data_IF_353724564788
#
_entry.id   IF_353724564788
#
_cell.length_a   1.000
_cell.length_b   1.000
_cell.length_c   1.000
_cell.angle_alpha   90.00
_cell.angle_beta   90.00
_cell.angle_gamma   90.00
#
_symmetry.space_group_name_H-M   'P 1'
#
loop_
_entity.id
_entity.type
_entity.pdbx_description
1 polymer ?
#
# COMPACT_ATOMS: atom_id res chain seq x y z
N UNK A 1 27.45 -3.93 -23.24
CA UNK A 1 26.64 -4.51 -22.04
C UNK A 1 26.52 -3.71 -21.16
N UNK A 2 25.15 -2.84 -21.02
CA UNK A 2 25.18 -1.53 -20.03
C UNK A 2 24.05 -2.40 -19.09
N UNK A 3 24.29 -2.94 -17.80
CA UNK A 3 23.80 -2.96 -16.60
C UNK A 3 22.42 -1.58 -16.30
N UNK A 4 21.34 -1.83 -16.63
CA UNK A 4 20.58 -1.04 -15.60
C UNK A 4 20.44 -1.20 -13.91
N UNK A 5 20.49 -0.06 -13.59
CA UNK A 5 20.62 -0.07 -11.93
C UNK A 5 19.05 0.07 -11.63
N UNK A 6 18.29 -0.51 -10.42
CA UNK A 6 17.27 -1.06 -10.00
C UNK A 6 17.01 0.17 -9.41
N UNK A 7 15.90 1.20 -9.60
CA UNK A 7 15.07 1.96 -8.81
C UNK A 7 15.03 1.74 -7.41
N UNK A 8 15.56 3.10 -6.50
CA UNK A 8 15.32 3.44 -5.45
C UNK A 8 14.11 3.97 -5.04
N UNK A 9 13.39 2.86 -4.36
CA UNK A 9 11.77 3.02 -3.84
C UNK A 9 12.21 3.90 -2.88
N UNK A 10 12.00 5.07 -2.56
CA UNK A 10 11.98 6.09 -1.62
C UNK A 10 10.56 5.51 -0.60
N UNK A 11 11.23 5.34 0.23
CA UNK A 11 10.26 4.33 1.30
C UNK A 11 10.04 5.77 2.31
N UNK A 12 9.08 6.59 1.65
CA UNK A 12 8.78 7.84 3.15
C UNK A 12 8.15 7.01 4.34
N UNK A 13 9.29 6.83 4.87
CA UNK A 13 8.97 6.58 6.86
C UNK A 13 8.35 7.83 6.80
N UNK A 14 7.09 8.22 6.42
CA UNK A 14 6.58 9.18 7.38
C UNK A 14 6.52 8.61 8.58
N UNK A 15 6.90 9.15 10.51
CA UNK A 15 6.79 8.71 11.72
C UNK A 15 5.35 8.98 11.70
N UNK A 16 4.09 7.73 11.95
CA UNK A 16 3.03 7.91 12.46
C UNK A 16 3.30 8.69 13.37
N UNK A 17 2.19 10.15 13.25
CA UNK A 17 2.41 11.34 14.50
C UNK A 17 1.89 10.49 15.42
N UNK A 18 2.72 9.92 16.58
CA UNK A 18 2.09 9.82 17.82
C UNK A 18 0.88 11.76 18.25
N UNK A 19 -0.14 11.22 18.38
CA UNK A 19 -0.72 12.46 18.44
C UNK A 19 -0.89 12.55 20.38
N UNK A 20 -0.40 11.61 20.76
CA UNK A 20 -0.23 11.53 22.64
C UNK A 20 1.24 12.46 22.49
N UNK A 21 2.25 12.28 22.14
CA UNK A 21 3.12 13.05 22.19
C UNK A 21 3.17 14.58 21.67
N UNK A 22 2.27 14.24 20.20
CA UNK A 22 2.05 16.09 19.68
C UNK A 22 1.16 16.73 20.96
N UNK A 23 0.36 16.14 21.80
CA UNK A 23 -0.89 16.67 22.67
C UNK A 23 0.40 17.10 24.02
N UNK A 24 1.09 16.46 24.28
CA UNK A 24 1.92 16.51 25.58
C UNK A 24 2.50 18.05 25.28
N UNK A 25 3.40 17.95 23.83
CA UNK A 25 4.08 19.04 23.38
C UNK A 25 3.45 20.12 23.61
N UNK A 26 1.96 20.36 23.00
CA UNK A 26 0.82 21.16 22.99
C UNK A 26 0.46 22.17 24.46
N UNK A 27 0.33 20.77 25.40
CA UNK A 27 0.16 20.99 27.04
C UNK A 27 1.67 22.40 27.56
N UNK A 28 2.53 21.28 27.15
CA UNK A 28 3.83 21.93 27.76
C UNK A 28 3.91 23.27 27.45
N UNK A 29 3.73 23.54 26.13
CA UNK A 29 3.89 25.06 25.33
C UNK A 29 2.47 25.90 25.56
N UNK A 30 1.65 25.55 25.77
CA UNK A 30 0.22 26.21 26.52
C UNK A 30 0.98 26.32 28.11
N UNK A 31 1.43 25.53 29.06
CA UNK A 31 1.98 25.68 30.18
C UNK A 31 3.26 27.31 30.53
N UNK A 32 4.20 27.24 29.65
CA UNK A 32 5.01 27.73 29.28
C UNK A 32 4.74 29.47 29.03
N UNK A 33 3.45 29.42 28.60
CA UNK A 33 2.88 30.41 27.99
C UNK A 33 2.11 31.31 29.00
N UNK A 34 1.49 30.64 29.83
CA UNK A 34 0.62 30.91 31.14
C UNK A 34 1.64 31.04 32.34
N UNK A 35 2.33 30.25 32.20
CA UNK A 35 3.91 30.79 33.17
C UNK A 35 4.67 32.02 32.87
N UNK A 36 4.60 32.43 31.26
CA UNK A 36 4.84 33.41 31.02
C UNK A 36 3.92 34.53 31.53
N UNK A 37 2.64 34.75 31.34
CA UNK A 37 1.60 35.33 31.55
C UNK A 37 1.49 35.54 32.99
N UNK A 38 1.76 34.70 33.85
CA UNK A 38 1.77 34.51 35.63
C UNK A 38 3.10 35.46 35.77
N UNK A 39 3.52 35.45 34.97
CA UNK A 39 5.30 35.74 36.11
C UNK A 39 5.01 37.44 35.32
N UNK A 40 4.15 38.14 33.92
CA UNK A 40 4.10 39.15 33.57
C UNK A 40 2.72 39.93 34.58
N UNK A 41 1.64 38.88 34.91
CA UNK A 41 0.99 39.20 36.26
C UNK A 41 1.10 39.28 37.65
N UNK A 42 2.29 38.92 37.74
CA UNK A 42 3.02 39.23 38.95
C UNK A 42 2.27 40.81 39.08
N UNK A 43 1.48 41.26 39.94
CA UNK A 43 1.23 42.58 40.26
C UNK A 43 2.67 43.24 41.00
N UNK A 44 3.22 43.26 39.78
CA UNK A 44 4.37 44.38 39.55
C UNK A 44 4.37 45.64 40.06
N UNK A 45 4.67 45.82 41.43
CA UNK A 45 5.24 47.21 41.62
C UNK A 45 5.18 48.63 40.27
N UNK A 46 4.10 48.59 40.21
CA UNK A 46 3.89 49.90 39.25
C UNK A 46 5.49 50.45 39.18
N UNK A 47 6.11 50.48 38.09
CA UNK A 47 7.38 51.29 37.67
C UNK A 47 7.56 51.77 38.57
N UNK A 48 7.99 52.35 39.73
CA UNK A 48 8.18 53.38 41.08
C UNK A 48 7.61 54.36 40.18
N UNK A 49 6.27 54.39 41.45
CA UNK A 49 5.47 56.11 41.11
C UNK A 49 6.00 56.76 41.57
N UNK A 50 7.14 57.59 40.48
CA UNK A 50 7.95 58.55 41.05
C UNK A 50 7.42 59.21 42.37
N UNK A 51 7.39 58.68 43.43
CA UNK A 51 7.11 59.62 44.84
C UNK A 51 7.42 61.08 44.56
N UNK A 52 6.57 62.40 44.48
CA UNK A 52 6.70 63.62 44.07
C UNK A 52 8.03 64.21 45.35
N UNK A 53 9.06 64.39 44.92
CA UNK A 53 10.00 64.59 45.73
C UNK A 53 9.33 65.38 47.13
N UNK A 54 9.56 64.75 48.47
CA UNK A 54 8.62 65.66 49.85
C UNK A 54 9.05 66.92 49.30
N UNK A 55 8.23 68.08 49.43
CA UNK A 55 8.00 69.01 49.49
C UNK A 55 8.93 69.63 50.58
N UNK A 56 10.07 70.25 50.14
CA UNK A 56 11.18 70.59 50.87
C UNK A 56 10.60 71.78 51.69
N UNK A 57 10.33 71.79 53.14
CA UNK A 57 9.64 72.42 54.16
C UNK A 57 10.58 73.88 54.13
N UNK A 58 10.49 74.94 53.43
CA UNK A 58 11.34 75.97 53.44
C UNK A 58 10.94 76.64 54.48
N UNK A 59 12.13 76.56 55.49
CA UNK A 59 12.32 77.25 56.90
C UNK A 59 11.93 78.78 56.69
N UNK A 60 10.98 79.20 57.17
CA UNK A 60 10.54 81.01 58.03
C UNK A 60 11.12 81.71 57.48
N UNK A 61 11.71 82.82 56.95
CA UNK A 61 12.10 83.91 56.88
C UNK A 61 12.54 84.36 58.59
N UNK A 62 14.00 84.51 58.69
CA UNK A 62 14.42 84.61 59.97
C UNK A 62 13.81 86.10 60.40
N UNK A 63 12.42 86.03 61.08
CA UNK A 63 12.21 87.46 61.75
C UNK A 63 12.99 88.32 61.88
N UNK A 64 13.74 89.26 61.58
CA UNK A 64 14.35 90.37 62.20
C UNK A 64 13.55 91.16 63.34
N UNK A 65 14.65 90.96 64.27
CA UNK A 65 14.39 91.87 65.60
C UNK A 65 14.59 92.82 65.25
N UNK A 66 13.57 94.15 65.43
CA UNK A 66 13.39 95.34 65.55
C UNK A 66 14.80 95.61 65.81
N UNK A 67 15.88 96.70 65.49
CA UNK A 67 17.03 97.05 65.49
C UNK A 67 16.40 98.23 66.90
N UNK A 68 16.67 97.99 68.47
CA UNK A 68 16.50 98.73 69.57
C UNK A 68 17.40 99.83 69.28
N UNK A 69 16.37 101.19 69.43
CA UNK A 69 17.46 102.20 69.11
C UNK A 69 18.38 102.34 70.04
N UNK A 70 19.34 103.03 69.45
CA UNK A 70 20.76 103.53 70.51
C UNK A 70 20.10 104.58 71.49
N UNK A 71 19.87 104.44 72.71
CA UNK A 71 19.45 105.42 73.86
C UNK A 71 20.84 106.43 73.81
N UNK A 72 21.35 107.36 72.84
CA UNK A 72 22.93 107.70 72.64
C UNK A 72 21.97 108.53 74.04
N UNK A 73 22.78 108.58 74.98
CA UNK A 73 22.20 109.29 76.24
C UNK A 73 23.26 110.50 76.18
N UNK A 74 22.81 111.18 74.99
CA UNK A 74 23.57 112.59 74.78
C UNK A 74 23.40 113.28 75.78
N UNK A 75 21.92 113.60 76.25
CA UNK A 75 21.95 114.50 77.23
C UNK A 75 22.20 113.93 78.70
N UNK A 76 23.07 113.09 78.87
CA UNK A 76 23.38 113.05 80.04
C UNK A 76 25.14 112.82 79.71
N UNK A 77 25.54 112.67 78.73
CA UNK A 77 27.13 113.31 78.42
C UNK A 77 27.28 114.61 78.37
N UNK A 78 26.40 115.48 77.77
CA UNK A 78 26.60 117.25 77.95
C UNK A 78 26.32 117.35 79.32
N UNK A 79 25.20 117.01 80.11
CA UNK A 79 26.05 116.72 81.39
C UNK A 79 26.78 116.67 82.15
N UNK A 80 27.38 115.71 82.42
CA UNK A 80 28.21 115.05 82.80
C UNK A 80 29.40 116.42 82.34
N UNK A 81 29.47 116.36 80.89
CA UNK A 81 30.78 117.62 80.43
C UNK A 81 30.45 118.77 81.42
N UNK A 82 28.91 119.78 81.15
CA UNK A 82 28.69 120.64 81.96
C UNK A 82 29.39 120.59 83.19
N UNK A 83 29.01 119.49 83.95
CA UNK A 83 29.61 119.51 85.38
C UNK A 83 31.05 119.10 85.73
N UNK A 84 31.49 118.27 84.66
CA UNK A 84 32.82 118.60 84.80
C UNK A 84 33.45 120.05 84.72
N UNK A 85 33.06 120.88 83.63
CA UNK A 85 33.60 122.23 83.48
C UNK A 85 33.17 123.10 84.83
N UNK A 86 31.56 123.27 85.21
CA UNK A 86 31.54 123.55 86.67
C UNK A 86 32.24 123.28 87.69
N UNK A 87 32.82 121.88 87.80
CA UNK A 87 33.95 121.97 88.71
C UNK A 87 34.68 122.36 88.95
N UNK A 88 36.07 122.97 87.19
CA UNK A 88 36.93 123.56 87.19
C UNK A 88 36.61 125.14 87.76
N UNK A 89 35.38 125.42 87.67
CA UNK A 89 35.22 127.04 88.37
C UNK A 89 35.42 127.33 89.79
N UNK A 90 36.34 127.69 90.00
CA UNK A 90 37.01 128.45 91.55
C UNK A 90 35.94 129.69 91.49
N UNK A 91 35.46 129.53 92.96
CA UNK A 91 34.98 130.78 93.31
C UNK A 91 35.29 132.14 92.95
N UNK A 92 34.63 133.32 92.55
CA UNK A 92 35.38 134.28 91.82
C UNK A 92 36.14 135.09 92.96
N UNK A 93 35.88 134.85 94.72
CA UNK A 93 36.42 135.37 95.45
C UNK A 93 37.50 134.61 96.19
N UNK A 94 38.25 133.97 95.59
CA UNK A 94 39.65 133.53 95.71
C UNK A 94 41.10 134.01 95.08
N UNK A 95 41.37 134.67 95.91
CA UNK A 95 42.84 135.55 95.04
C UNK A 95 43.43 134.38 93.35
N UNK A 96 43.36 135.31 92.67
CA UNK A 96 44.49 134.68 91.32
C UNK A 96 45.73 133.60 91.82
N UNK A 97 46.46 133.54 92.33
CA UNK A 97 47.60 133.02 92.72
C UNK A 97 47.21 131.61 93.84
N UNK A 98 46.32 131.56 94.32
CA UNK A 98 45.90 130.69 94.97
C UNK A 98 44.91 129.80 94.23
N UNK A 99 43.79 129.86 93.51
CA UNK A 99 43.23 129.22 92.45
C UNK A 99 43.80 128.03 92.26
N UNK A 100 45.00 127.91 91.73
CA UNK A 100 45.26 126.23 91.75
C UNK A 100 45.38 125.30 92.64
N UNK A 101 45.31 125.96 93.81
CA UNK A 101 45.09 124.87 94.77
C UNK A 101 44.12 124.35 95.40
N UNK A 102 42.71 125.63 95.23
CA UNK A 102 41.45 125.41 95.21
C UNK A 102 40.63 124.59 94.47
N UNK A 103 41.70 124.40 92.97
CA UNK A 103 40.44 123.45 91.68
C UNK A 103 40.54 122.01 92.86
N UNK A 104 39.33 121.30 93.20
CA UNK A 104 39.49 119.95 93.42
C UNK A 104 39.33 119.05 92.43
N UNK A 105 40.31 119.14 91.60
CA UNK A 105 41.25 118.12 90.80
C UNK A 105 40.56 116.85 90.93
N UNK A 106 40.13 116.26 91.95
CA UNK A 106 39.88 114.80 92.18
C UNK A 106 38.48 114.86 92.00
N UNK A 107 37.42 116.24 91.77
CA UNK A 107 36.00 116.03 91.51
C UNK A 107 35.92 116.00 90.12
N UNK A 108 37.04 116.86 89.20
CA UNK A 108 37.47 116.92 87.87
C UNK A 108 37.07 115.73 87.37
N UNK A 109 38.45 114.64 87.84
CA UNK A 109 39.02 113.77 87.02
C UNK A 109 38.25 112.49 87.25
N UNK A 110 37.16 112.43 88.67
CA UNK A 110 36.11 111.56 88.55
C UNK A 110 34.95 111.96 87.17
N UNK A 111 34.58 113.03 87.01
CA UNK A 111 33.99 113.56 86.12
C UNK A 111 33.75 112.92 85.09
N UNK A 112 35.32 113.07 84.85
CA UNK A 112 36.21 112.63 83.22
C UNK A 112 36.05 111.24 83.29
N UNK A 113 36.44 110.81 83.91
CA UNK A 113 36.35 108.91 84.30
C UNK A 113 34.97 108.70 84.24
N UNK A 114 33.98 109.32 84.87
CA UNK A 114 32.65 108.95 84.56
C UNK A 114 32.12 108.82 82.72
N UNK A 115 32.73 110.07 82.19
CA UNK A 115 32.39 110.53 80.88
C UNK A 115 32.94 109.73 79.91
N UNK A 116 34.25 109.36 80.30
CA UNK A 116 34.93 108.51 79.51
C UNK A 116 34.64 106.87 79.51
N UNK A 117 33.73 106.55 80.88
CA UNK A 117 33.55 104.82 80.67
C UNK A 117 32.58 105.64 80.39
N UNK A 118 31.53 106.25 80.67
CA UNK A 118 30.13 106.06 79.78
C UNK A 118 30.32 106.37 77.97
N UNK A 119 31.25 106.44 77.86
CA UNK A 119 31.69 106.81 76.13
C UNK A 119 32.26 105.18 76.15
N UNK A 120 32.91 104.79 76.33
CA UNK A 120 33.52 103.43 76.37
C UNK A 120 32.24 102.29 76.68
N UNK A 121 31.01 102.69 77.49
CA UNK A 121 29.82 101.83 77.21
C UNK A 121 28.70 101.68 76.23
N UNK A 122 28.78 103.25 76.18
CA UNK A 122 28.38 103.71 74.75
C UNK A 122 28.80 102.90 73.77
N UNK A 123 30.56 102.88 73.42
CA UNK A 123 31.06 102.63 72.25
C UNK A 123 30.90 100.47 72.32
N UNK A 124 30.97 100.26 73.39
CA UNK A 124 30.87 98.39 73.56
C UNK A 124 29.48 98.65 72.65
N UNK A 125 28.40 99.17 73.50
CA UNK A 125 26.78 98.86 72.97
C UNK A 125 26.78 99.03 71.56
N UNK A 126 27.15 100.37 70.68
CA UNK A 126 27.15 100.28 69.16
C UNK A 126 28.41 98.78 68.99
N UNK A 127 29.42 99.00 69.27
CA UNK A 127 29.72 97.48 68.81
C UNK A 127 28.84 96.23 68.87
N UNK A 128 28.12 95.75 70.04
CA UNK A 128 27.64 94.73 70.17
C UNK A 128 26.06 94.81 68.91
N UNK A 129 25.97 95.95 69.19
CA UNK A 129 24.58 96.44 67.59
C UNK A 129 25.31 96.19 66.29
N UNK A 130 26.31 96.67 66.01
CA UNK A 130 27.14 96.25 64.40
C UNK A 130 27.35 94.87 64.96
N UNK A 131 27.67 93.76 65.62
CA UNK A 131 27.94 92.49 65.58
C UNK A 131 26.16 91.85 65.45
N UNK A 132 25.31 91.85 66.27
CA UNK A 132 23.81 91.60 66.10
C UNK A 132 23.32 92.11 64.48
N UNK A 133 23.73 93.01 63.68
CA UNK A 133 23.36 93.41 62.52
C UNK A 133 24.18 92.70 61.58
N UNK A 134 25.90 92.05 61.56
CA UNK A 134 26.14 90.90 61.00
C UNK A 134 25.71 89.78 61.18
N UNK A 135 25.09 89.92 62.18
CA UNK A 135 25.04 88.27 62.62
C UNK A 135 23.16 87.98 62.01
N UNK A 136 22.51 88.74 62.23
CA UNK A 136 21.28 89.28 61.21
C UNK A 136 20.89 89.31 59.82
N UNK A 137 22.01 89.95 59.37
CA UNK A 137 22.55 89.63 57.93
C UNK A 137 22.78 88.46 57.12
N UNK A 138 24.03 87.61 58.21
CA UNK A 138 24.58 86.36 57.44
C UNK A 138 23.79 85.80 57.89
N UNK A 139 22.12 85.62 58.98
CA UNK A 139 21.02 84.47 58.82
C UNK A 139 20.21 85.00 57.59
N UNK A 140 20.00 86.13 57.44
CA UNK A 140 18.84 86.71 55.70
C UNK A 140 19.69 85.97 54.57
N UNK A 141 21.23 86.30 54.45
CA UNK A 141 22.17 85.92 53.43
C UNK A 141 22.13 84.31 53.71
N UNK A 142 21.56 83.47 54.58
CA UNK A 142 22.12 82.08 54.24
C UNK A 142 20.21 81.38 54.44
N UNK A 143 19.33 81.88 54.66
CA UNK A 143 18.21 81.65 54.40
C UNK A 143 17.69 81.89 52.82
N UNK A 144 18.58 83.35 52.19
CA UNK A 144 18.24 83.51 50.94
C UNK A 144 19.03 82.26 49.73
N UNK A 145 19.84 81.93 50.10
CA UNK A 145 20.88 81.05 49.85
C UNK A 145 20.10 79.44 49.67
N UNK A 146 19.57 79.34 50.74
CA UNK A 146 18.67 78.08 51.03
C UNK A 146 17.51 78.21 50.19
N UNK A 147 16.69 79.30 49.87
CA UNK A 147 15.30 79.55 49.34
C UNK A 147 15.74 79.44 47.66
N UNK A 148 17.00 79.63 47.52
CA UNK A 148 17.95 79.67 45.84
C UNK A 148 17.98 78.30 45.77
N UNK A 149 18.53 77.57 46.73
CA UNK A 149 18.92 76.23 46.74
C UNK A 149 17.84 75.46 46.45
N UNK A 150 16.58 75.94 47.08
CA UNK A 150 15.71 75.23 46.92
C UNK A 150 14.60 75.16 45.64
N UNK A 151 14.36 76.23 44.71
CA UNK A 151 13.98 76.74 44.28
C UNK A 151 14.87 76.42 42.52
N UNK A 152 16.03 76.26 42.82
CA UNK A 152 16.47 75.34 42.10
C UNK A 152 16.86 73.98 41.66
N UNK A 153 16.34 73.41 42.90
CA UNK A 153 16.06 72.02 43.13
C UNK A 153 14.65 71.56 42.58
N UNK A 154 13.66 72.45 42.49
CA UNK A 154 11.98 72.04 42.40
C UNK A 154 12.20 72.36 40.67
N UNK A 155 13.34 72.95 40.16
CA UNK A 155 13.25 73.76 38.70
C UNK A 155 13.81 72.56 38.10
N UNK A 156 14.68 71.78 38.90
CA UNK A 156 15.88 70.60 37.95
C UNK A 156 14.47 69.09 38.54
N UNK A 157 13.95 69.74 39.33
CA UNK A 157 12.68 68.52 39.60
C UNK A 157 11.34 68.23 38.04
N UNK A 158 11.36 69.74 38.20
CA UNK A 158 10.17 69.79 37.09
C UNK A 158 10.68 69.73 35.20
N UNK A 159 11.88 69.79 35.08
CA UNK A 159 12.63 69.48 34.24
C UNK A 159 12.57 67.69 33.80
N UNK A 160 12.75 66.92 35.06
CA UNK A 160 12.86 65.69 35.38
C UNK A 160 11.51 65.10 34.77
N UNK A 161 10.72 65.52 35.73
CA UNK A 161 9.21 65.33 35.23
C UNK A 161 8.56 65.53 33.58
N UNK A 162 9.18 66.93 32.77
CA UNK A 162 8.62 66.85 31.66
C UNK A 162 9.57 65.94 30.68
N UNK A 163 10.85 65.45 31.31
CA UNK A 163 11.33 64.41 30.28
C UNK A 163 10.39 62.79 30.72
N UNK A 164 10.49 62.63 31.99
CA UNK A 164 9.31 61.44 32.24
C UNK A 164 8.13 61.39 30.99
N UNK A 165 6.99 62.91 31.37
CA UNK A 165 5.87 63.00 31.00
C UNK A 165 6.46 63.03 28.91
N UNK A 166 7.38 63.14 28.40
CA UNK A 166 7.88 63.31 27.40
C UNK A 166 8.16 61.67 26.76
N UNK A 167 8.65 61.10 27.88
CA UNK A 167 9.22 59.83 27.50
C UNK A 167 7.81 58.80 27.37
N UNK A 168 7.02 59.09 28.39
CA UNK A 168 5.48 58.63 28.64
C UNK A 168 4.83 58.49 27.46
N UNK A 169 4.47 59.91 26.68
CA UNK A 169 3.51 60.14 25.81
C UNK A 169 4.63 59.87 24.43
N UNK A 170 5.87 60.21 23.88
CA UNK A 170 6.36 58.85 23.37
C UNK A 170 6.00 57.06 23.11
N UNK A 171 6.26 56.54 24.38
CA UNK A 171 6.00 54.97 24.49
C UNK A 171 4.27 55.37 24.16
N UNK A 172 3.44 55.86 24.50
CA UNK A 172 2.39 55.81 24.32
C UNK A 172 1.73 55.75 22.77
N UNK A 173 2.43 56.91 22.47
CA UNK A 173 2.46 57.06 20.87
C UNK A 173 3.25 55.48 20.17
N UNK A 174 4.16 55.21 20.55
CA UNK A 174 4.24 53.63 20.04
C UNK A 174 3.50 52.64 20.06
N UNK A 175 2.81 52.71 21.61
CA UNK A 175 1.65 51.68 21.64
C UNK A 175 0.77 51.37 20.80
N UNK A 176 0.07 53.06 20.71
CA UNK A 176 -1.25 53.14 19.52
C UNK A 176 -0.65 53.04 18.11
N UNK A 177 0.76 52.84 17.86
CA UNK A 177 0.90 52.47 16.30
C UNK A 177 1.08 51.18 16.54
N UNK A 178 1.52 50.73 17.46
CA UNK A 178 1.60 48.87 17.63
C UNK A 178 0.30 48.50 16.91
N UNK A 179 -0.74 48.96 17.98
CA UNK A 179 -2.26 48.41 18.12
C UNK A 179 -2.36 48.87 16.67
N UNK A 180 -2.57 49.77 15.90
CA UNK A 180 -2.87 50.27 14.73
C UNK A 180 -2.26 49.18 13.50
N UNK A 181 -0.96 48.91 13.88
CA UNK A 181 -0.09 47.19 12.70
C UNK A 181 -0.85 46.21 13.36
N UNK A 182 -1.09 45.98 14.50
CA UNK A 182 -1.86 44.83 15.14
C UNK A 182 -3.18 44.67 14.09
N UNK A 183 -4.12 45.89 14.50
CA UNK A 183 -5.56 45.45 13.63
C UNK A 183 -5.67 45.73 12.20
N UNK A 184 -4.24 46.01 10.89
CA UNK A 184 -4.10 46.04 10.26
C UNK A 184 -3.74 44.49 9.85
N UNK A 185 -2.81 43.85 10.45
CA UNK A 185 -2.76 42.52 10.71
C UNK A 185 -3.60 41.40 10.82
N UNK A 186 -4.51 41.72 11.44
CA UNK A 186 -5.68 40.87 11.60
C UNK A 186 -7.11 41.13 10.72
N UNK A 187 -7.11 42.69 10.22
CA UNK A 187 -7.98 42.69 8.78
C UNK A 187 -7.61 41.98 7.78
N UNK A 188 -6.27 42.04 7.43
CA UNK A 188 -5.57 40.80 6.47
C UNK A 188 -5.90 39.42 6.53
N UNK A 189 -5.41 39.02 7.80
CA UNK A 189 -5.58 37.92 8.14
C UNK A 189 -7.34 37.53 7.67
N UNK A 190 -8.23 38.18 8.20
CA UNK A 190 -9.68 38.09 7.78
C UNK A 190 -9.81 37.81 6.62
N UNK A 191 -9.33 38.55 5.66
CA UNK A 191 -9.39 38.65 4.29
C UNK A 191 -8.58 37.01 3.35
N UNK A 192 -8.14 37.07 3.68
CA UNK A 192 -6.90 35.87 3.61
C UNK A 192 -8.30 34.35 3.78
N UNK A 193 -8.58 34.60 5.13
CA UNK A 193 -9.81 34.18 5.26
C UNK A 193 -10.98 33.20 4.22
N UNK A 194 -11.72 34.85 4.29
CA UNK A 194 -12.46 34.73 3.30
C UNK A 194 -12.70 34.11 1.69
N UNK A 195 -11.48 34.57 1.34
CA UNK A 195 -10.80 34.19 0.08
C UNK A 195 -10.51 32.65 0.03
N UNK A 196 -10.12 32.19 0.90
CA UNK A 196 -10.04 30.80 1.91
C UNK A 196 -11.49 29.70 1.44
N UNK A 197 -12.29 30.70 2.06
CA UNK A 197 -13.55 30.34 1.69
C UNK A 197 -14.29 29.70 0.89
N UNK A 198 -14.05 31.16 -0.21
CA UNK A 198 -14.63 31.60 -1.68
C UNK A 198 -13.87 29.98 -2.58
N UNK A 199 -12.33 29.83 -2.08
CA UNK A 199 -11.92 28.72 -2.59
C UNK A 199 -12.22 27.01 -2.36
N UNK A 200 -13.10 27.09 -1.20
CA UNK A 200 -13.44 25.98 -0.74
C UNK A 200 -14.66 25.38 -1.73
N UNK A 201 -15.56 26.87 -1.56
CA UNK A 201 -16.99 26.86 -2.33
C UNK A 201 -16.11 26.37 -3.77
N UNK A 202 -15.57 27.19 -4.41
CA UNK A 202 -15.71 26.71 -5.65
C UNK A 202 -14.91 25.53 -6.07
N UNK A 203 -14.17 25.07 -5.44
CA UNK A 203 -13.68 23.64 -5.30
C UNK A 203 -14.54 22.54 -5.13
N UNK A 204 -15.43 22.74 -4.05
CA UNK A 204 -16.93 22.08 -3.96
C UNK A 204 -17.49 21.73 -4.87
N UNK A 205 -17.83 23.14 -5.43
CA UNK A 205 -18.59 23.13 -6.98
C UNK A 205 -18.34 22.53 -7.95
N UNK A 206 -16.66 22.55 -8.39
CA UNK A 206 -16.02 21.69 -9.14
C UNK A 206 -16.27 20.37 -8.67
N UNK A 207 -16.37 19.61 -7.74
CA UNK A 207 -15.98 18.04 -7.23
C UNK A 207 -17.92 17.81 -7.84
N UNK A 208 -18.61 18.98 -7.69
CA UNK A 208 -20.19 18.43 -7.66
C UNK A 208 -20.01 18.45 -8.95
N UNK A 209 -19.91 19.52 -10.15
CA UNK A 209 -19.93 20.10 -11.19
C UNK A 209 -19.46 18.55 -12.35
N UNK A 210 -17.85 18.33 -11.58
CA UNK A 210 -17.55 17.19 -12.14
C UNK A 210 -17.93 15.92 -12.33
N UNK A 211 -19.17 15.97 -11.45
CA UNK A 211 -20.27 14.71 -11.92
C UNK A 211 -19.64 13.21 -10.87
N UNK A 212 -18.66 13.44 -10.42
CA UNK A 212 -17.67 12.47 -9.66
C UNK A 212 -18.66 11.44 -9.51
N UNK A 213 -19.62 11.86 -8.79
CA UNK A 213 -20.65 10.74 -8.07
C UNK A 213 -21.54 10.35 -9.03
N UNK A 214 -22.04 11.01 -9.88
CA UNK A 214 -22.80 10.38 -11.11
C UNK A 214 -22.34 9.79 -12.30
N UNK A 215 -20.75 10.29 -12.44
CA UNK A 215 -20.21 8.91 -12.92
C UNK A 215 -19.63 7.33 -12.41
N UNK A 216 -19.75 7.60 -11.53
CA UNK A 216 -19.36 6.31 -10.52
C UNK A 216 -20.51 5.49 -10.48
N UNK A 217 -22.00 6.36 -10.47
CA UNK A 217 -23.35 5.52 -10.26
C UNK A 217 -23.52 5.02 -11.58
N UNK A 218 -23.00 6.09 -13.03
CA UNK A 218 -23.14 5.41 -14.45
C UNK A 218 -22.12 4.08 -14.51
N UNK A 219 -21.14 3.98 -13.71
CA UNK A 219 -19.99 3.21 -13.61
C UNK A 219 -20.40 1.77 -13.36
N UNK A 220 -21.07 2.29 -12.00
CA UNK A 220 -21.91 0.80 -10.63
C UNK A 220 -22.75 0.18 -11.84
N UNK A 221 -23.70 1.30 -12.53
CA UNK A 221 -24.75 0.89 -13.37
C UNK A 221 -23.99 -0.84 -14.76
N UNK A 222 -22.85 -0.29 -15.50
CA UNK A 222 -22.39 -0.50 -15.90
C UNK A 222 -21.64 -1.88 -15.74
N UNK A 223 -21.29 -2.00 -14.42
CA UNK A 223 -21.10 -3.31 -13.91
C UNK A 223 -21.75 -4.46 -13.33
N UNK A 224 -23.08 -3.74 -12.98
CA UNK A 224 -24.21 -4.23 -12.49
C UNK A 224 -25.14 -4.84 -13.97
N UNK A 225 -24.95 -4.36 -15.06
CA UNK A 225 -25.39 -5.05 -16.24
C UNK A 225 -24.26 -5.84 -17.13
N UNK A 226 -23.34 -5.68 -17.09
CA UNK A 226 -21.69 -6.46 -17.26
C UNK A 226 -22.11 -8.02 -16.66
N UNK A 227 -22.39 -7.78 -15.13
CA UNK A 227 -22.56 -9.29 -14.11
C UNK A 227 -23.64 -10.00 -14.61
N UNK A 228 -25.25 -9.16 -15.36
CA UNK A 228 -26.23 -9.47 -16.14
C UNK A 228 -26.08 -10.38 -16.87
N UNK A 229 -25.23 -9.91 -17.75
CA UNK A 229 -24.91 -10.66 -19.27
C UNK A 229 -23.70 -11.72 -18.85
N UNK A 230 -22.84 -11.83 -18.01
CA UNK A 230 -21.82 -13.05 -17.31
C UNK A 230 -23.09 -13.95 -17.27
N UNK A 231 -23.67 -13.75 -16.23
CA UNK A 231 -24.97 -14.85 -15.71
C UNK A 231 -25.75 -15.33 -16.55
N UNK A 232 -26.40 -14.42 -17.39
CA UNK A 232 -27.45 -15.13 -18.92
C UNK A 232 -25.87 -15.88 -19.51
N UNK A 233 -24.56 -15.20 -20.13
CA UNK A 233 -23.97 -16.08 -20.61
C UNK A 233 -23.90 -17.70 -19.85
N UNK A 234 -23.38 -17.73 -18.39
CA UNK A 234 -23.19 -19.07 -17.94
C UNK A 234 -24.86 -19.56 -17.66
N UNK A 235 -25.91 -19.18 -18.20
CA UNK A 235 -26.99 -19.69 -18.17
C UNK A 235 -26.91 -20.77 -19.64
N UNK A 236 -26.89 -19.57 -20.75
CA UNK A 236 -26.71 -20.39 -21.90
C UNK A 236 -25.88 -21.57 -21.51
N UNK A 237 -24.65 -21.12 -21.54
CA UNK A 237 -23.82 -22.59 -21.41
C UNK A 237 -24.19 -23.43 -21.13
N UNK A 238 -24.44 -23.46 -19.82
CA UNK A 238 -25.63 -24.28 -19.11
C UNK A 238 -26.56 -25.05 -19.78
N UNK A 239 -27.52 -24.57 -20.43
CA UNK A 239 -29.14 -24.47 -20.98
C UNK A 239 -28.22 -25.24 -22.25
N UNK A 240 -26.88 -24.94 -23.55
CA UNK A 240 -26.57 -25.71 -24.46
C UNK A 240 -25.94 -26.97 -24.00
N UNK A 241 -26.41 -27.20 -22.97
CA UNK A 241 -26.30 -28.88 -22.19
C UNK A 241 -25.05 -29.38 -23.09
N UNK A 242 -24.14 -28.78 -23.16
CA UNK A 242 -22.80 -29.18 -23.93
C UNK A 242 -22.43 -30.50 -23.30
N UNK A 243 -22.63 -30.80 -22.06
CA UNK A 243 -22.10 -32.05 -21.93
C UNK A 243 -23.30 -33.44 -21.68
N UNK A 244 -24.32 -32.91 -21.39
CA UNK A 244 -25.33 -33.73 -22.13
C UNK A 244 -25.52 -34.57 -23.67
N UNK A 245 -25.28 -32.29 -24.36
CA UNK A 245 -25.57 -33.23 -25.78
C UNK A 245 -24.02 -34.27 -26.28
N UNK A 246 -22.69 -33.85 -25.70
CA UNK A 246 -21.51 -34.60 -25.84
C UNK A 246 -21.36 -35.92 -25.26
N UNK A 247 -22.23 -36.27 -24.04
CA UNK A 247 -22.80 -37.50 -23.46
C UNK A 247 -23.54 -38.27 -24.41
N UNK A 248 -24.55 -37.76 -25.17
CA UNK A 248 -25.19 -38.10 -25.89
C UNK A 248 -24.54 -38.84 -27.54
N UNK A 249 -23.38 -37.64 -27.81
CA UNK A 249 -23.15 -38.21 -28.64
C UNK A 249 -21.99 -39.25 -28.79
N UNK A 250 -21.04 -39.33 -27.27
CA UNK A 250 -20.09 -40.46 -27.16
C UNK A 250 -21.28 -41.62 -27.16
N UNK A 251 -22.22 -41.50 -26.52
CA UNK A 251 -23.29 -43.05 -26.43
C UNK A 251 -23.51 -43.16 -27.59
N UNK A 252 -23.56 -42.09 -29.00
CA UNK A 252 -24.01 -43.29 -30.34
C UNK A 252 -22.55 -43.37 -30.66
N UNK A 253 -21.17 -42.73 -30.66
CA UNK A 253 -20.09 -43.62 -31.25
C UNK A 253 -19.73 -44.75 -30.67
N UNK A 254 -20.17 -44.57 -29.26
CA UNK A 254 -19.94 -46.60 -28.15
C UNK A 254 -20.38 -47.14 -29.42
N UNK A 255 -22.10 -47.09 -29.47
CA UNK A 255 -22.70 -47.66 -29.92
C UNK A 255 -22.57 -48.10 -31.07
N UNK A 256 -22.16 -47.34 -32.41
CA UNK A 256 -21.49 -47.62 -33.13
C UNK A 256 -20.52 -48.08 -33.86
N UNK A 257 -19.37 -48.25 -32.92
CA UNK A 257 -18.41 -49.41 -32.36
C UNK A 257 -18.46 -50.08 -32.15
N UNK A 258 -19.28 -50.44 -31.38
CA UNK A 258 -20.12 -51.96 -31.24
C UNK A 258 -20.42 -52.63 -32.71
N UNK A 259 -21.52 -51.60 -33.28
CA UNK A 259 -21.88 -52.62 -34.82
C UNK A 259 -21.28 -52.82 -35.48
N UNK A 260 -20.00 -52.17 -35.21
CA UNK A 260 -19.07 -51.85 -36.94
C UNK A 260 -18.25 -53.25 -35.97
N UNK A 261 -17.56 -53.45 -35.04
CA UNK A 261 -17.10 -54.37 -34.62
C UNK A 261 -18.00 -56.06 -34.81
N UNK A 262 -19.44 -55.88 -34.53
CA UNK A 262 -19.87 -57.18 -34.57
C UNK A 262 -19.95 -57.64 -36.30
N UNK A 263 -20.51 -56.34 -37.00
CA UNK A 263 -20.56 -56.55 -38.41
C UNK A 263 -18.89 -57.31 -39.05
N UNK A 264 -17.89 -56.41 -38.59
CA UNK A 264 -16.73 -56.70 -38.77
C UNK A 264 -16.44 -58.54 -38.56
N UNK A 265 -17.02 -59.36 -37.49
CA UNK A 265 -17.21 -60.80 -37.03
C UNK A 265 -17.61 -61.40 -37.77
N UNK A 266 -19.24 -60.92 -38.32
CA UNK A 266 -19.82 -61.75 -39.08
C UNK A 266 -19.42 -61.72 -40.57
N UNK A 267 -18.23 -60.66 -40.98
CA UNK A 267 -18.04 -60.57 -42.36
C UNK A 267 -16.77 -62.22 -42.21
N UNK A 268 -16.72 -62.31 -41.18
CA UNK A 268 -15.16 -63.11 -40.57
C UNK A 268 -15.79 -64.21 -40.66
N UNK A 269 -16.54 -64.38 -39.81
CA UNK A 269 -17.54 -65.87 -40.15
C UNK A 269 -17.94 -66.30 -41.75
N UNK A 270 -18.51 -65.51 -42.36
CA UNK A 270 -18.93 -65.62 -43.78
C UNK A 270 -17.63 -66.18 -44.78
N UNK A 271 -16.68 -65.24 -44.50
CA UNK A 271 -15.24 -65.55 -45.24
C UNK A 271 -14.97 -67.00 -44.78
N UNK A 272 -14.70 -67.35 -43.66
CA UNK A 272 -14.57 -68.47 -43.01
C UNK A 272 -15.25 -69.67 -43.79
N UNK A 273 -16.82 -69.80 -43.51
CA UNK A 273 -17.67 -70.25 -44.85
C UNK A 273 -17.24 -70.46 -45.82
N UNK A 274 -17.22 -69.62 -46.58
CA UNK A 274 -16.61 -69.39 -48.23
C UNK A 274 -15.70 -70.40 -48.18
N UNK A 275 -14.26 -70.31 -47.28
CA UNK A 275 -13.27 -71.03 -47.49
C UNK A 275 -13.57 -72.54 -47.24
N UNK A 276 -14.39 -72.54 -46.44
CA UNK A 276 -14.92 -74.01 -46.14
C UNK A 276 -15.34 -74.70 -47.60
N UNK A 277 -16.36 -73.98 -48.19
CA UNK A 277 -17.16 -74.72 -49.32
C UNK A 277 -16.66 -74.72 -50.30
N UNK A 278 -15.20 -73.49 -50.31
CA UNK A 278 -14.07 -73.81 -51.76
C UNK A 278 -13.31 -75.35 -51.37
N UNK A 279 -13.39 -75.68 -49.60
CA UNK A 279 -12.68 -76.65 -49.96
C UNK A 279 -12.99 -77.76 -49.86
N UNK A 280 -14.59 -78.26 -49.79
CA UNK A 280 -15.59 -78.98 -50.53
C UNK A 280 -15.82 -78.96 -51.18
N UNK A 281 -15.48 -78.19 -52.06
CA UNK A 281 -16.14 -78.17 -53.95
C UNK A 281 -14.62 -78.79 -54.16
N UNK A 282 -13.44 -78.27 -53.64
CA UNK A 282 -12.43 -79.37 -54.14
C UNK A 282 -12.10 -80.54 -53.61
N UNK A 283 -12.73 -81.15 -52.43
CA UNK A 283 -12.63 -82.59 -52.21
C UNK A 283 -13.57 -83.35 -53.46
N UNK A 284 -14.97 -82.63 -53.75
CA UNK A 284 -15.88 -83.31 -54.95
C UNK A 284 -15.02 -83.60 -56.04
N UNK A 285 -14.29 -82.08 -56.37
CA UNK A 285 -13.64 -82.38 -57.63
C UNK A 285 -12.63 -83.60 -57.63
N UNK A 286 -11.60 -83.35 -56.53
CA UNK A 286 -10.62 -84.91 -56.55
C UNK A 286 -11.31 -85.83 -56.56
N UNK A 287 -13.24 -86.41 -56.29
CA UNK A 287 -13.63 -87.75 -55.88
C UNK A 287 -13.97 -87.87 -57.47
N UNK A 288 -14.89 -86.38 -57.70
CA UNK A 288 -15.47 -87.19 -59.41
C UNK A 288 -13.86 -87.39 -60.08
N UNK A 289 -12.76 -86.70 -60.09
CA UNK A 289 -11.73 -87.33 -60.73
C UNK A 289 -11.31 -88.65 -60.34
N UNK A 290 -11.01 -88.95 -59.43
CA UNK A 290 -11.26 -90.76 -58.98
C UNK A 290 -11.93 -91.56 -59.60
N UNK A 291 -13.10 -91.00 -59.33
CA UNK A 291 -14.26 -91.80 -59.99
C UNK A 291 -14.07 -91.64 -61.63
N UNK A 292 -13.95 -90.64 -62.47
CA UNK A 292 -13.43 -90.81 -63.36
C UNK A 292 -12.39 -92.01 -63.69
N UNK A 293 -11.19 -91.93 -63.08
CA UNK A 293 -10.39 -92.61 -63.43
C UNK A 293 -10.58 -94.22 -62.97
N UNK A 294 -11.48 -94.58 -61.95
CA UNK A 294 -12.09 -95.59 -62.18
C UNK A 294 -12.70 -96.39 -63.43
N UNK A 295 -13.91 -95.31 -63.78
CA UNK A 295 -14.53 -95.53 -64.98
C UNK A 295 -13.84 -95.84 -65.69
N UNK A 296 -12.64 -94.75 -66.33
CA UNK A 296 -11.45 -95.31 -67.06
C UNK A 296 -11.37 -97.23 -66.90
N UNK A 297 -10.69 -97.12 -66.31
CA UNK A 297 -10.60 -98.51 -65.76
C UNK A 297 -11.06 -100.09 -65.65
N UNK A 298 -12.59 -99.40 -65.20
CA UNK A 298 -13.58 -100.21 -65.52
C UNK A 298 -14.06 -100.50 -67.26
N UNK A 299 -13.76 -99.38 -68.22
CA UNK A 299 -14.26 -99.57 -69.22
C UNK A 299 -13.57 -99.96 -70.19
N UNK A 300 -11.72 -100.41 -69.30
CA UNK A 300 -10.91 -101.04 -69.91
C UNK A 300 -10.76 -102.79 -70.16
N UNK A 301 -11.12 -102.86 -68.40
CA UNK A 301 -11.55 -104.34 -68.54
C UNK A 301 -12.43 -104.73 -69.35
N UNK A 302 -13.52 -104.05 -68.95
CA UNK A 302 -14.86 -104.23 -70.28
C UNK A 302 -14.13 -105.05 -71.42
N UNK A 303 -13.86 -103.72 -72.23
CA UNK A 303 -13.15 -104.26 -73.33
C UNK A 303 -11.79 -105.07 -73.47
N UNK A 304 -11.60 -105.37 -72.40
CA UNK A 304 -10.51 -106.48 -72.65
C UNK A 304 -11.27 -107.58 -72.28
N UNK A 305 -12.32 -107.78 -72.02
CA UNK A 305 -13.52 -109.08 -71.37
C UNK A 305 -14.13 -109.03 -73.32
N UNK A 306 -14.26 -108.25 -73.35
CA UNK A 306 -15.21 -108.37 -74.61
C UNK A 306 -14.53 -108.77 -75.99
N UNK A 307 -12.83 -108.60 -75.86
CA UNK A 307 -11.95 -109.24 -76.69
C UNK A 307 -11.81 -110.86 -76.38
N UNK A 308 -11.65 -111.15 -75.43
CA UNK A 308 -11.57 -112.19 -74.23
C UNK A 308 -13.04 -113.09 -75.26
N UNK A 309 -13.70 -112.68 -74.94
CA UNK A 309 -15.18 -113.07 -75.01
C UNK A 309 -15.20 -113.62 -76.64
N UNK A 310 -14.61 -112.66 -77.33
CA UNK A 310 -14.52 -112.85 -78.87
C UNK A 310 -13.93 -113.86 -79.14
N UNK A 311 -12.52 -113.84 -78.70
CA UNK A 311 -11.96 -115.17 -78.78
C UNK A 311 -12.12 -116.14 -78.31
N UNK A 312 -12.75 -116.35 -76.85
CA UNK A 312 -13.38 -117.82 -77.11
C UNK A 312 -14.31 -118.33 -77.63
N UNK A 313 -15.49 -117.23 -78.08
CA UNK A 313 -16.62 -117.31 -79.23
C UNK A 313 -15.62 -117.97 -80.51
N UNK A 314 -14.57 -117.44 -81.06
CA UNK A 314 -13.82 -117.64 -81.99
C UNK A 314 -13.12 -119.18 -82.13
N UNK A 315 -12.49 -119.37 -81.15
CA UNK A 315 -11.58 -120.72 -80.14
C UNK A 315 -13.11 -121.79 -80.07
N UNK A 316 -14.29 -121.42 -79.75
CA UNK A 316 -15.84 -122.29 -79.97
C UNK A 316 -15.97 -122.71 -81.22
N UNK A 317 -15.79 -121.70 -82.48
CA UNK A 317 -16.42 -122.04 -83.47
C UNK A 317 -15.05 -122.54 -84.00
N UNK A 318 -13.73 -122.94 -83.71
CA UNK A 318 -12.89 -123.41 -84.34
C UNK A 318 -13.34 -125.42 -83.69
N UNK A 319 -13.63 -125.19 -82.77
CA UNK A 319 -14.10 -126.41 -82.49
C UNK A 319 -15.38 -127.18 -82.36
N UNK A 320 -16.14 -126.52 -82.93
CA UNK A 320 -17.40 -126.90 -83.43
C UNK A 320 -17.16 -126.84 -84.74
N UNK A 321 -15.99 -126.52 -85.44
CA UNK A 321 -15.66 -126.91 -87.01
C UNK A 321 -14.97 -128.34 -86.94
N UNK A 322 -13.97 -128.28 -86.24
CA UNK A 322 -13.22 -129.65 -85.84
C UNK A 322 -14.38 -130.77 -85.34
N UNK A 323 -15.07 -130.14 -84.70
CA UNK A 323 -16.00 -131.70 -84.20
C UNK A 323 -17.08 -131.74 -85.52
N UNK A 324 -17.17 -131.25 -86.64
CA UNK A 324 -18.11 -131.47 -87.61
C UNK A 324 -17.23 -132.08 -88.28
N UNK A 325 -16.40 -132.00 -88.78
CA UNK A 325 -14.89 -133.15 -89.27
C UNK A 325 -14.45 -134.06 -88.42
N UNK A 326 -14.51 -134.31 -87.17
CA UNK A 326 -14.76 -135.38 -86.49
C UNK A 326 -15.57 -135.87 -86.73
N UNK A 327 -17.06 -135.86 -86.71
CA UNK A 327 -18.27 -136.16 -87.07
C UNK A 327 -18.04 -136.89 -88.49
N UNK A 328 -17.34 -136.22 -89.65
CA UNK A 328 -17.71 -136.56 -90.81
C UNK A 328 -16.73 -137.51 -91.21
N UNK A 329 -15.30 -137.52 -90.44
CA UNK A 329 -14.67 -139.29 -90.21
C UNK A 329 -15.41 -139.86 -89.47
N UNK A 330 -16.04 -140.25 -88.77
CA UNK A 330 -16.70 -140.79 -87.71
C UNK A 330 -17.49 -141.50 -88.69
N UNK A 331 -18.63 -141.21 -89.51
CA UNK A 331 -19.35 -141.29 -90.87
C UNK A 331 -18.72 -141.94 -92.07
N UNK A 332 -17.77 -141.44 -92.14
CA UNK A 332 -16.88 -142.26 -93.56
C UNK A 332 -16.34 -143.52 -93.15
N UNK A 333 -15.72 -143.74 -91.65
CA UNK A 333 -15.01 -144.85 -91.16
C UNK A 333 -16.64 -146.11 -90.49
N UNK A 334 -17.55 -145.29 -90.35
CA UNK A 334 -19.01 -146.21 -90.43
C UNK A 334 -18.95 -146.89 -91.65
N UNK A 335 -19.28 -145.94 -92.46
CA UNK A 335 -19.50 -146.08 -93.96
C UNK A 335 -18.38 -147.52 -94.68
N UNK A 336 -17.04 -147.18 -94.24
CA UNK A 336 -15.80 -148.18 -94.81
C UNK A 336 -16.34 -149.10 -93.32
N UNK A 337 -16.62 -149.57 -92.57
CA UNK A 337 -16.61 -150.30 -91.42
C UNK A 337 -18.38 -151.05 -91.99
N UNK A 338 -19.17 -150.48 -92.74
CA UNK A 338 -19.87 -151.31 -93.53
C UNK A 338 -19.73 -151.95 -94.88
N UNK A 339 -19.03 -151.31 -95.31
CA UNK A 339 -18.67 -151.59 -96.73
C UNK A 339 -17.52 -153.10 -96.57
N UNK A 340 -16.74 -152.96 -95.73
CA UNK A 340 -16.42 -153.67 -94.84
C UNK A 340 -16.88 -155.76 -94.12
N UNK A 341 -17.95 -154.86 -94.22
CA UNK A 341 -18.90 -156.02 -93.08
C UNK A 341 -19.66 -156.77 -94.35
N UNK A 342 -20.04 -155.73 -95.43
CA UNK A 342 -20.92 -156.41 -96.63
C UNK A 342 -19.80 -157.18 -97.58
N UNK A 343 -18.30 -156.76 -97.61
CA UNK A 343 -17.56 -157.30 -98.36
C UNK A 343 -17.22 -159.08 -97.79
N UNK A 344 -17.07 -158.85 -96.21
CA UNK A 344 -16.92 -160.09 -95.37
C UNK A 344 -18.32 -161.01 -95.70
N UNK A 345 -19.66 -160.50 -95.82
CA UNK A 345 -20.58 -161.47 -96.24
C UNK A 345 -20.27 -162.35 -97.91
N UNK A 346 -19.94 -160.95 -98.56
CA UNK A 346 -19.73 -161.73 -99.80
C UNK A 346 -18.85 -162.87 -99.84
N UNK A 347 -17.44 -163.12 -99.12
CA UNK A 347 -16.39 -163.89 -99.52
C UNK A 347 -17.66 -164.99 -98.02
N UNK A 348 -17.76 -164.74 -97.40
CA UNK A 348 -18.89 -165.99 -96.53
C UNK A 348 -20.16 -166.57 -97.31
N UNK A 349 -20.55 -165.84 -98.69
CA UNK A 349 -21.46 -166.54 -99.34
C UNK A 349 -20.53 -167.42 -100.74
N UNK A 350 -19.77 -167.02 -100.66
CA UNK A 350 -18.76 -167.81 -101.79
C UNK A 350 -17.88 -168.42 -101.50
N UNK A 351 -17.68 -168.83 -100.04
CA UNK A 351 -17.59 -170.16 -100.00
C UNK A 351 -18.68 -171.10 -99.24
N UNK A 352 -19.43 -170.65 -99.17
CA UNK A 352 -20.79 -171.44 -98.53
C UNK A 352 -21.38 -172.57 -99.47
N UNK A 353 -20.92 -172.36 -100.66
CA UNK A 353 -20.74 -174.02 -101.11
C UNK A 353 -20.34 -174.76 -101.76
N UNK A 354 -18.97 -174.29 -100.90
CA UNK A 354 -17.65 -175.66 -100.64
C UNK A 354 -18.08 -176.62 -99.17
N UNK A 355 -18.49 -175.52 -97.81
CA UNK A 355 -19.12 -176.10 -97.00
C UNK A 355 -19.95 -176.82 -96.89
N UNK A 356 -21.24 -176.64 -97.95
CA UNK A 356 -22.05 -177.55 -98.16
C UNK A 356 -22.08 -179.08 -98.47
N UNK A 357 -20.55 -178.98 -99.88
CA UNK A 357 -20.27 -180.11 -99.73
C UNK A 357 -19.21 -181.35 -98.88
N UNK A 358 -18.40 -180.55 -98.07
CA UNK A 358 -17.73 -180.92 -97.18
C UNK A 358 -18.72 -181.37 -95.91
N UNK A 359 -20.12 -181.11 -95.88
CA UNK A 359 -20.79 -181.38 -94.78
C UNK A 359 -21.92 -183.22 -94.95
N UNK A 360 -21.59 -182.54 -96.73
CA UNK A 360 -22.33 -184.19 -97.52
C UNK A 360 -21.59 -185.35 -97.42
N UNK A 361 -20.80 -185.25 -97.93
CA UNK A 361 -19.13 -186.30 -97.58
C UNK A 361 -18.79 -186.76 -96.22
N UNK A 362 -19.38 -186.14 -95.00
CA UNK A 362 -19.39 -187.01 -93.40
C UNK A 362 -20.24 -187.58 -93.03
N UNK A 363 -20.75 -188.65 -94.37
CA UNK A 363 -22.03 -189.47 -94.24
C UNK A 363 -22.07 -191.04 -95.16
N UNK A 364 -20.90 -191.51 -94.78
CA UNK A 364 -20.85 -192.86 -95.10
C UNK A 364 -19.79 -193.79 -95.01
N UNK A 365 -18.99 -194.00 -93.58
CA UNK A 365 -18.39 -195.57 -93.71
C UNK A 365 -19.18 -195.85 -92.23
N UNK A 366 -18.65 -197.27 -91.89
CA UNK A 366 -20.05 -197.91 -90.84
C UNK A 366 -18.87 -198.42 -89.89
N UNK A 367 -19.89 -198.53 -88.00
CA UNK A 367 -19.26 -199.37 -87.49
C UNK A 367 -18.06 -198.69 -86.34
N UNK A 368 -18.57 -198.73 -84.82
CA UNK A 368 -19.60 -199.41 -84.01
C UNK A 368 -20.19 -198.24 -83.06
#
# INVERSE_FOLDING_TARGET
>A
MRLLNPTRMIETSNPEIDVAELMQRVRAEAAKIVARNINRQQPGRLPGTATAPAVRDISPSPILRPIKRVNFRREKFDDLLRSARESLNVASWIPKPFRPLFRNQDGFNRRLIETITSLVKSNNEMANRIADLISAGESQSRWLANVAAARSADIAWMHAAEQKLAGQSAAAAEQTDSLARAHEHLSLLQGNFDRLGVHINNLQDEMNAAGTREHLQAMQAQLDRLGGHVVNFEREVNAIGAREHLEALQGQADRLGAHIVNVQNEANALRDRARSWVDRLRAVERQVERLGVQFQTVRSEVGKNTIETRSAQQSLAHLASSGQRLEQQLTTVEERHSADAEFIKAIVAEHAPLLQRLVVESTTAPEQ
#
